data_IF_565216718492
#
_entry.id   IF_565216718492
#
_cell.length_a   1.000
_cell.length_b   1.000
_cell.length_c   1.000
_cell.angle_alpha   90.00
_cell.angle_beta   90.00
_cell.angle_gamma   90.00
#
_symmetry.space_group_name_H-M   'P 1'
#
loop_
_entity.id
_entity.type
_entity.pdbx_description
1 polymer ?
#
# COMPACT_ATOMS: atom_id res chain seq x y z
N UNK A 1 19.53 15.79 -0.69
CA UNK A 1 20.54 15.20 0.42
C UNK A 1 19.82 13.98 0.83
N UNK A 2 20.53 12.77 0.48
CA UNK A 2 19.74 11.60 0.74
C UNK A 2 19.23 11.16 2.45
N UNK A 3 17.96 11.22 3.02
CA UNK A 3 17.75 10.68 4.15
C UNK A 3 18.83 9.60 5.14
N UNK A 4 18.80 9.67 5.86
CA UNK A 4 19.66 8.44 6.47
C UNK A 4 18.98 7.28 6.56
N UNK A 5 17.59 7.21 6.45
CA UNK A 5 16.71 5.86 5.79
C UNK A 5 17.33 5.45 4.98
N UNK A 6 17.34 6.31 3.41
CA UNK A 6 17.82 5.56 2.12
C UNK A 6 19.44 5.16 2.24
N UNK A 7 19.88 6.12 2.77
CA UNK A 7 21.71 5.24 3.43
C UNK A 7 21.40 4.37 4.12
N UNK A 8 20.92 4.16 4.66
CA UNK A 8 20.60 2.66 5.52
C UNK A 8 19.82 1.68 4.11
N UNK A 9 19.20 1.67 3.34
CA UNK A 9 18.31 0.74 2.42
C UNK A 9 19.55 0.32 1.37
N UNK A 10 20.24 1.33 0.67
CA UNK A 10 21.68 1.35 0.03
C UNK A 10 22.44 0.62 0.41
N UNK A 11 22.83 0.80 1.91
CA UNK A 11 23.85 -0.54 2.76
C UNK A 11 23.12 -2.09 2.52
N UNK A 12 22.18 -1.98 2.90
CA UNK A 12 21.45 -3.51 3.12
C UNK A 12 21.49 -4.05 1.48
N UNK A 13 21.47 -3.39 0.49
CA UNK A 13 21.69 -3.45 -0.61
C UNK A 13 23.10 -3.83 -1.54
N UNK A 14 24.13 -3.17 -0.89
CA UNK A 14 25.35 -3.20 -0.67
C UNK A 14 26.03 -4.53 0.04
N UNK A 15 24.98 -5.15 1.11
CA UNK A 15 25.55 -6.12 1.86
C UNK A 15 26.24 -5.29 3.29
N UNK A 16 26.13 -4.43 2.93
CA UNK A 16 27.14 -3.52 4.17
C UNK A 16 26.43 -3.42 5.11
N UNK A 17 25.93 -4.21 6.08
CA UNK A 17 24.63 -4.38 7.44
C UNK A 17 25.12 -3.80 8.57
N UNK A 18 26.78 -3.54 8.74
CA UNK A 18 27.11 -2.60 9.68
C UNK A 18 26.81 -1.57 10.12
N UNK A 19 26.96 -0.68 8.75
CA UNK A 19 26.72 0.98 8.33
C UNK A 19 25.30 0.81 7.93
N UNK A 20 24.71 -0.32 7.35
CA UNK A 20 23.26 -0.08 7.27
C UNK A 20 23.16 -0.20 8.89
N UNK A 21 23.21 -0.86 9.81
CA UNK A 21 22.83 -0.45 11.04
C UNK A 21 22.75 1.24 12.15
N UNK A 22 24.16 1.33 11.81
CA UNK A 22 24.56 2.66 12.10
C UNK A 22 23.44 4.04 11.54
N UNK A 23 23.50 3.50 10.38
CA UNK A 23 22.64 4.63 9.34
C UNK A 23 20.78 5.09 9.57
N UNK A 24 20.43 3.74 10.22
CA UNK A 24 19.07 3.14 10.53
C UNK A 24 18.82 3.32 11.79
N UNK A 25 19.64 3.76 12.40
CA UNK A 25 19.66 3.84 13.83
C UNK A 25 19.78 5.32 14.32
N UNK A 26 20.42 5.75 13.62
CA UNK A 26 20.33 7.23 13.19
C UNK A 26 18.98 8.12 12.90
N UNK A 27 18.33 7.50 12.10
CA UNK A 27 16.79 7.33 11.24
C UNK A 27 15.95 6.85 12.36
N UNK A 28 16.12 5.86 13.44
CA UNK A 28 14.97 5.87 14.41
C UNK A 28 15.42 6.97 15.49
N UNK A 29 16.54 7.74 15.73
CA UNK A 29 16.86 8.59 16.39
C UNK A 29 15.83 9.56 16.09
N UNK A 30 15.80 9.80 14.80
CA UNK A 30 14.65 11.20 13.75
C UNK A 30 13.44 10.88 14.84
N UNK A 31 12.95 9.73 14.24
CA UNK A 31 12.27 8.98 13.88
C UNK A 31 11.41 7.91 15.19
N UNK A 32 11.89 7.61 16.26
CA UNK A 32 11.75 6.39 16.93
C UNK A 32 10.26 5.47 16.55
N UNK A 33 9.39 6.00 16.62
CA UNK A 33 7.97 5.59 16.18
C UNK A 33 8.06 4.78 14.80
N UNK A 34 8.52 4.72 13.69
CA UNK A 34 8.36 4.47 12.27
C UNK A 34 8.51 3.16 12.70
N UNK A 35 7.40 2.04 11.44
CA UNK A 35 7.91 0.48 11.42
C UNK A 35 8.63 0.58 10.22
N UNK A 36 8.45 1.13 9.64
CA UNK A 36 9.30 1.21 8.17
C UNK A 36 10.75 0.68 8.75
N UNK A 37 11.29 1.95 9.35
CA UNK A 37 13.19 1.83 9.88
C UNK A 37 13.37 0.65 10.52
N UNK A 38 12.39 0.71 11.61
CA UNK A 38 12.45 -0.87 12.79
C UNK A 38 12.54 -1.72 11.98
N UNK A 39 11.84 -2.38 10.83
CA UNK A 39 11.69 -3.37 9.90
C UNK A 39 13.17 -3.19 9.63
N UNK A 40 13.29 -2.61 8.15
CA UNK A 40 14.58 -2.40 8.12
C UNK A 40 15.52 -2.62 8.58
N UNK A 41 16.11 -1.90 10.16
CA UNK A 41 17.39 -2.32 10.88
C UNK A 41 17.19 -4.11 11.54
N UNK A 42 15.90 -4.04 11.47
CA UNK A 42 15.81 -5.99 11.90
C UNK A 42 16.10 -6.88 10.64
N UNK A 43 16.10 -6.44 9.49
CA UNK A 43 16.53 -7.17 8.21
C UNK A 43 18.13 -7.17 8.45
N UNK A 44 18.40 -5.73 8.53
CA UNK A 44 20.28 -5.48 8.85
C UNK A 44 20.64 -6.50 9.76
N UNK A 45 20.01 -6.24 11.13
CA UNK A 45 20.72 -7.42 12.15
C UNK A 45 20.65 -9.09 11.45
N UNK A 46 19.54 -9.28 11.18
CA UNK A 46 19.34 -10.96 10.80
C UNK A 46 20.16 -11.17 9.98
N UNK A 47 20.48 -10.22 8.77
CA UNK A 47 21.38 -10.86 7.77
C UNK A 47 22.82 -10.51 8.26
N UNK A 48 23.16 -9.70 9.66
CA UNK A 48 24.33 -9.76 10.44
C UNK A 48 24.61 -10.84 11.65
N UNK A 49 23.26 -11.86 11.67
CA UNK A 49 23.25 -12.86 12.36
C UNK A 49 23.06 -12.52 13.49
N UNK A 50 22.61 -11.40 14.25
CA UNK A 50 21.96 -10.93 15.38
C UNK A 50 20.68 -11.06 15.52
N UNK A 51 19.93 -12.57 15.89
CA UNK A 51 18.79 -12.71 15.90
C UNK A 51 18.33 -12.18 16.92
N UNK A 52 18.65 -12.14 17.92
CA UNK A 52 18.20 -11.07 19.73
C UNK A 52 17.87 -9.87 19.06
N UNK A 53 18.80 -8.96 18.36
CA UNK A 53 18.37 -7.92 18.36
C UNK A 53 17.52 -7.02 16.91
N UNK A 54 17.55 -8.45 15.97
CA UNK A 54 16.78 -8.06 15.03
C UNK A 54 15.19 -8.92 15.70
N UNK A 55 14.77 -9.69 16.57
CA UNK A 55 13.42 -9.63 17.13
C UNK A 55 13.64 -8.92 18.08
N UNK A 56 13.72 -7.71 18.89
CA UNK A 56 13.92 -6.69 19.13
C UNK A 56 13.33 -5.57 18.20
N UNK A 57 13.65 -5.15 17.49
CA UNK A 57 13.62 -4.40 16.17
C UNK A 57 12.01 -4.86 16.00
N UNK A 58 12.00 -6.29 15.32
CA UNK A 58 10.45 -6.44 14.98
C UNK A 58 9.47 -6.30 15.93
N UNK A 59 9.39 -6.90 17.39
CA UNK A 59 8.98 -6.34 18.69
C UNK A 59 8.26 -5.38 18.72
N UNK A 60 9.43 -4.36 18.82
CA UNK A 60 9.30 -2.93 18.29
C UNK A 60 8.44 -2.29 17.61
N UNK A 61 8.50 -2.98 15.99
CA UNK A 61 7.96 -2.65 14.91
C UNK A 61 6.52 -3.26 14.94
N UNK A 62 6.13 -4.27 15.66
CA UNK A 62 5.07 -4.27 15.69
C UNK A 62 4.14 -3.55 16.56
N UNK A 63 4.80 -2.77 17.55
CA UNK A 63 3.90 -1.75 18.33
C UNK A 63 4.36 -0.48 17.34
N UNK A 64 5.25 -0.24 16.87
CA UNK A 64 5.21 1.01 15.87
C UNK A 64 3.75 0.88 14.69
N UNK A 65 3.51 -0.58 14.39
CA UNK A 65 2.35 -0.55 13.35
C UNK A 65 1.13 -0.64 14.21
N UNK A 66 1.25 -1.02 15.27
CA UNK A 66 -0.30 -0.95 15.56
C UNK A 66 -0.74 0.91 16.05
N UNK A 67 0.38 1.37 17.22
CA UNK A 67 0.15 2.46 16.78
C UNK A 67 -0.44 3.27 15.80
N UNK A 68 0.12 3.20 14.76
CA UNK A 68 -0.16 3.74 13.34
C UNK A 68 -1.23 3.26 12.91
N UNK A 69 -2.03 1.69 13.07
CA UNK A 69 -3.21 0.90 12.78
C UNK A 69 -2.77 0.54 10.86
N UNK A 70 -1.72 0.32 11.09
CA UNK A 70 -1.24 -0.29 9.60
C UNK A 70 -0.90 -1.86 9.40
N UNK A 71 -2.55 -2.24 9.08
CA UNK A 71 -2.90 -3.58 9.17
C UNK A 71 -1.41 -4.33 8.28
N UNK A 72 -1.22 -4.00 7.24
CA UNK A 72 0.36 -4.17 6.33
C UNK A 72 1.73 -4.25 6.89
N UNK A 73 1.60 -3.22 7.73
CA UNK A 73 2.87 -3.63 8.63
C UNK A 73 2.99 -4.39 9.72
N UNK A 74 2.06 -4.54 10.14
CA UNK A 74 2.01 -5.60 11.46
C UNK A 74 1.92 -6.41 10.74
N UNK A 75 1.82 -6.99 9.73
CA UNK A 75 1.77 -8.52 8.84
C UNK A 75 3.25 -8.67 8.83
N UNK A 76 4.06 -7.33 8.47
CA UNK A 76 5.27 -7.54 7.92
C UNK A 76 6.11 -7.27 8.94
N UNK A 77 5.83 -6.83 10.02
CA UNK A 77 6.81 -7.25 11.22
C UNK A 77 6.45 -8.78 12.04
N UNK A 78 5.53 -8.76 12.17
CA UNK A 78 5.29 -10.28 12.58
C UNK A 78 6.11 -11.35 11.67
N UNK A 79 5.87 -11.02 10.19
CA UNK A 79 6.86 -12.25 9.45
C UNK A 79 8.53 -11.64 9.58
N UNK A 80 8.75 -10.69 10.10
CA UNK A 80 10.57 -10.24 10.74
C UNK A 80 10.39 -10.98 11.75
N UNK A 81 9.73 -10.72 12.85
CA UNK A 81 9.74 -11.94 13.82
C UNK A 81 10.08 -13.73 14.03
N UNK A 82 9.06 -13.81 12.70
CA UNK A 82 9.00 -15.15 12.66
C UNK A 82 10.50 -15.80 11.98
N UNK A 83 11.04 -14.36 10.94
CA UNK A 83 12.21 -15.02 10.53
C UNK A 83 13.35 -15.09 11.84
N UNK A 84 13.98 -14.14 12.41
CA UNK A 84 14.37 -13.73 13.69
C UNK A 84 14.35 -14.73 14.72
N UNK A 85 13.00 -15.43 15.00
CA UNK A 85 13.20 -16.15 16.18
C UNK A 85 13.38 -17.90 15.79
N UNK A 86 13.34 -17.98 14.45
CA UNK A 86 13.58 -18.84 13.37
C UNK A 86 15.17 -19.18 13.45
N UNK A 87 16.06 -17.75 13.13
CA UNK A 87 17.23 -17.79 13.59
C UNK A 87 17.48 -18.61 14.80
N UNK A 88 16.35 -17.85 16.09
CA UNK A 88 17.25 -18.67 17.33
C UNK A 88 16.53 -19.84 17.67
N UNK A 89 16.66 -20.71 16.82
CA UNK A 89 15.91 -21.89 16.72
C UNK A 89 14.41 -21.98 17.53
N UNK A 90 13.85 -20.87 17.55
CA UNK A 90 12.50 -21.23 18.44
C UNK A 90 11.15 -21.51 17.36
N UNK A 91 11.35 -22.84 16.32
CA UNK A 91 10.27 -23.00 15.57
C UNK A 91 8.43 -22.73 15.47
N UNK A 92 8.61 -23.38 17.19
CA UNK A 92 6.89 -23.21 17.62
C UNK A 92 6.88 -21.46 17.16
N UNK A 93 7.13 -20.92 18.14
CA UNK A 93 7.27 -18.98 18.31
C UNK A 93 6.84 -18.64 16.63
N UNK A 94 7.72 -19.10 16.13
CA UNK A 94 7.92 -18.68 14.66
C UNK A 94 6.90 -19.14 13.54
N UNK A 95 6.60 -20.18 13.78
CA UNK A 95 5.23 -20.70 13.48
C UNK A 95 3.89 -20.17 13.52
N UNK A 96 4.07 -19.76 15.08
CA UNK A 96 2.51 -18.81 15.44
C UNK A 96 2.68 -17.00 14.79
N UNK A 97 4.03 -16.64 15.03
CA UNK A 97 4.00 -15.66 14.35
C UNK A 97 3.89 -15.26 12.71
N UNK A 98 3.94 -16.75 12.00
CA UNK A 98 3.48 -16.61 10.39
C UNK A 98 2.09 -17.05 10.36
N UNK A 99 1.11 -17.04 11.39
CA UNK A 99 -0.05 -16.98 11.55
C UNK A 99 -0.97 -15.79 11.58
N UNK A 100 0.16 -15.30 12.67
CA UNK A 100 -0.51 -13.58 12.31
C UNK A 100 -0.21 -13.13 11.20
N UNK A 101 1.06 -13.36 10.84
CA UNK A 101 1.36 -12.60 9.71
C UNK A 101 0.07 -13.09 8.34
N UNK A 102 -0.22 -14.29 8.32
CA UNK A 102 -1.49 -14.38 7.06
C UNK A 102 -2.23 -13.61 7.79
N UNK A 103 -3.30 -13.73 8.92
CA UNK A 103 -3.92 -13.19 9.22
C UNK A 103 -4.31 -11.79 8.93
N UNK A 104 -3.27 -11.02 9.24
CA UNK A 104 -2.94 -9.52 9.17
C UNK A 104 -2.45 -9.07 7.39
N UNK A 105 -1.71 -9.87 6.79
CA UNK A 105 -1.26 -9.70 5.25
C UNK A 105 -0.72 -11.13 4.97
N UNK A 106 -1.60 -11.54 4.15
CA UNK A 106 -1.72 -12.64 3.36
C UNK A 106 -0.55 -12.65 2.17
N UNK A 107 -0.40 -11.27 1.73
CA UNK A 107 0.27 -10.87 0.54
C UNK A 107 1.98 -10.64 0.69
N UNK A 108 2.49 -10.91 1.95
CA UNK A 108 3.46 -10.78 2.66
C UNK A 108 4.65 -12.01 1.56
N UNK A 109 5.53 -11.04 1.08
CA UNK A 109 6.40 -12.10 -0.01
C UNK A 109 7.23 -12.96 0.50
N UNK A 110 7.45 -14.14 0.05
CA UNK A 110 7.95 -15.33 0.80
C UNK A 110 7.12 -15.76 2.48
N UNK A 111 6.12 -15.56 2.56
CA UNK A 111 4.92 -15.97 3.39
C UNK A 111 5.37 -17.48 2.94
N UNK A 112 4.97 -18.23 2.23
CA UNK A 112 4.42 -19.75 2.33
C UNK A 112 5.97 -20.33 2.20
N UNK A 113 6.41 -19.51 1.47
CA UNK A 113 8.03 -20.20 1.35
C UNK A 113 8.16 -20.42 2.70
N UNK A 114 8.66 -19.34 3.97
CA UNK A 114 8.42 -19.79 5.45
C UNK A 114 7.56 -20.15 6.24
N UNK A 115 6.99 -20.07 5.62
CA UNK A 115 5.89 -21.71 6.66
C UNK A 115 6.31 -23.19 6.07
N UNK A 116 6.61 -23.27 5.24
CA UNK A 116 6.89 -24.44 4.66
C UNK A 116 8.54 -24.90 5.43
N UNK A 117 9.06 -23.91 5.55
CA UNK A 117 10.40 -23.93 6.09
C UNK A 117 10.79 -24.19 7.50
N UNK A 118 9.51 -23.27 7.89
CA UNK A 118 9.86 -23.57 9.62
C UNK A 118 8.94 -24.61 9.99
N UNK A 119 7.89 -25.27 9.54
CA UNK A 119 6.91 -26.54 9.80
C UNK A 119 8.15 -28.26 9.53
N UNK A 120 9.05 -27.84 8.77
CA UNK A 120 9.93 -28.57 8.02
C UNK A 120 11.07 -28.62 9.45
N UNK A 121 11.67 -27.25 9.62
CA UNK A 121 12.75 -27.32 10.82
C UNK A 121 12.04 -27.92 12.47
N UNK A 122 10.71 -27.64 12.15
CA UNK A 122 9.87 -27.85 13.58
C UNK A 122 10.38 -29.66 13.90
N UNK A 123 9.60 -29.82 12.41
CA UNK A 123 9.11 -31.67 12.52
C UNK A 123 10.96 -32.52 12.61
N UNK A 124 11.89 -31.19 12.13
CA UNK A 124 12.95 -31.94 11.81
C UNK A 124 13.90 -31.90 13.64
N UNK A 125 13.20 -30.79 14.41
CA UNK A 125 13.42 -30.48 15.86
C UNK A 125 12.68 -31.40 17.02
N UNK A 126 12.52 -32.37 16.52
CA UNK A 126 11.14 -32.90 17.35
C UNK A 126 9.36 -33.06 17.84
N UNK A 127 9.08 -31.89 16.96
CA UNK A 127 7.79 -32.21 16.77
C UNK A 127 7.47 -31.52 17.88
N UNK A 128 6.23 -31.59 18.25
CA UNK A 128 5.48 -31.22 19.44
C UNK A 128 6.30 -30.70 20.71
N UNK A 129 7.18 -32.38 20.94
CA UNK A 129 7.58 -32.56 22.66
C UNK A 129 8.82 -31.68 22.25
N UNK A 130 9.74 -31.05 21.65
CA UNK A 130 10.73 -30.54 21.94
C UNK A 130 10.51 -29.11 22.47
N UNK A 131 11.54 -28.56 23.50
CA UNK A 131 11.42 -27.53 23.80
C UNK A 131 11.52 -26.45 23.26
N UNK A 132 12.30 -26.42 21.83
CA UNK A 132 12.48 -25.24 20.78
C UNK A 132 10.79 -24.59 20.36
N UNK A 133 10.07 -26.00 20.73
CA UNK A 133 8.87 -25.73 20.15
C UNK A 133 7.68 -25.20 20.72
N UNK A 134 7.92 -25.06 22.21
CA UNK A 134 7.38 -24.53 22.86
C UNK A 134 6.36 -22.99 22.68
N UNK A 135 5.19 -23.20 21.89
CA UNK A 135 4.80 -21.63 21.97
C UNK A 135 4.25 -20.77 23.12
N UNK A 136 5.70 -19.62 23.77
CA UNK A 136 6.06 -18.23 24.87
C UNK A 136 5.46 -17.24 24.29
N UNK A 137 5.21 -16.89 22.76
CA UNK A 137 5.27 -15.86 22.28
C UNK A 137 3.76 -15.11 22.23
N UNK A 138 3.53 -13.78 22.49
CA UNK A 138 2.13 -13.22 22.26
C UNK A 138 1.88 -12.83 20.98
N UNK A 139 0.99 -12.45 20.34
CA UNK A 139 0.53 -11.32 19.26
C UNK A 139 0.74 -10.27 19.22
N UNK A 140 0.88 -9.20 20.63
CA UNK A 140 1.33 -7.92 20.70
C UNK A 140 2.42 -8.49 21.84
N UNK A 141 3.82 -7.85 21.25
CA UNK A 141 4.57 -8.36 22.32
C UNK A 141 4.88 -7.45 23.92
N UNK A 142 5.07 -7.70 25.09
CA UNK A 142 5.65 -6.86 25.72
C UNK A 142 6.11 -5.58 25.26
N UNK A 143 6.19 -4.58 25.68
CA UNK A 143 6.85 -3.57 25.23
C UNK A 143 8.34 -3.40 26.21
N UNK A 144 8.79 -4.27 25.50
CA UNK A 144 10.39 -4.30 26.30
C UNK A 144 10.64 -2.58 26.11
N UNK A 145 11.07 -2.45 27.68
CA UNK A 145 11.72 -0.80 27.57
C UNK A 145 13.16 -0.62 26.99
N UNK A 146 13.16 0.05 26.52
CA UNK A 146 14.40 -0.01 25.58
C UNK A 146 15.95 0.05 26.14
N UNK A 147 16.78 -0.89 25.86
CA UNK A 147 17.88 -1.29 26.78
C UNK A 147 18.75 -0.07 25.86
N UNK A 148 19.11 0.90 27.09
CA UNK A 148 19.80 1.90 27.15
C UNK A 148 21.18 0.83 27.25
N UNK A 149 22.41 0.92 26.56
CA UNK A 149 23.75 -0.43 26.80
C UNK A 149 24.21 0.16 28.40
N UNK A 150 23.53 -0.72 28.97
CA UNK A 150 24.30 -0.50 30.70
C UNK A 150 25.68 -1.57 30.93
N UNK A 151 26.43 -0.02 30.82
CA UNK A 151 27.90 0.03 32.09
C UNK A 151 27.52 -1.09 33.15
N UNK A 152 28.24 -2.30 33.73
CA UNK A 152 28.05 -2.51 34.74
C UNK A 152 28.53 -1.83 36.20
N UNK A 153 28.07 -1.55 36.84
CA UNK A 153 28.51 -1.91 38.40
C UNK A 153 27.56 -1.42 39.38
N UNK A 154 27.57 -2.16 41.07
CA UNK A 154 27.03 -2.74 41.62
C UNK A 154 26.40 -2.46 42.97
N UNK A 155 25.05 -2.84 42.92
CA UNK A 155 24.33 -3.09 44.88
C UNK A 155 23.95 -1.38 45.15
N UNK A 156 22.24 -1.73 45.63
CA UNK A 156 21.71 -3.15 46.54
C UNK A 156 20.21 -2.64 47.20
N UNK A 157 19.96 -3.83 47.77
CA UNK A 157 18.61 -3.69 48.19
C UNK A 157 17.77 -2.64 48.83
N UNK A 158 16.22 -3.63 48.74
CA UNK A 158 15.21 -3.55 50.05
C UNK A 158 14.35 -1.71 49.73
N UNK A 159 13.09 -2.34 49.64
CA UNK A 159 12.06 -2.85 50.83
C UNK A 159 10.59 -2.49 50.19
N UNK A 160 9.47 -3.77 50.55
CA UNK A 160 8.46 -3.56 50.05
C UNK A 160 7.94 -2.59 51.35
N UNK A 161 6.77 -1.71 50.86
CA UNK A 161 5.77 -1.53 51.70
C UNK A 161 4.34 -0.62 51.07
N UNK A 162 3.43 -1.41 51.72
CA UNK A 162 2.13 -1.18 51.26
C UNK A 162 1.37 -0.23 52.14
N UNK A 163 0.32 0.10 51.62
CA UNK A 163 -0.65 0.58 51.80
C UNK A 163 -1.26 2.29 52.66
N UNK A 164 -2.24 3.42 52.14
CA UNK A 164 -3.46 2.81 52.06
C UNK A 164 -3.92 4.25 51.15
N UNK A 165 -5.54 4.34 51.01
CA UNK A 165 -6.08 4.86 49.98
C UNK A 165 -6.95 6.01 51.04
N UNK A 166 -7.51 7.05 50.00
CA UNK A 166 -8.84 7.00 49.25
C UNK A 166 -8.95 8.27 48.25
N UNK A 167 -9.77 7.84 47.96
CA UNK A 167 -11.21 8.88 47.16
C UNK A 167 -10.87 9.32 45.62
N UNK A 168 -12.51 9.00 45.35
CA UNK A 168 -12.48 9.16 43.51
C UNK A 168 -12.37 10.33 42.93
N UNK A 169 -11.37 10.57 41.96
CA UNK A 169 -11.62 11.34 40.69
C UNK A 169 -11.84 11.18 39.50
N UNK A 170 -12.56 11.90 38.29
CA UNK A 170 -13.18 11.17 36.93
C UNK A 170 -11.85 10.54 36.51
N UNK A 171 -11.67 9.34 35.48
CA UNK A 171 -10.87 8.77 34.88
C UNK A 171 -10.58 9.71 33.38
N UNK A 172 -9.36 10.08 33.96
CA UNK A 172 -8.89 10.61 32.57
C UNK A 172 -7.94 9.82 31.94
N UNK A 173 -8.17 9.98 30.55
CA UNK A 173 -7.20 8.96 29.87
C UNK A 173 -5.92 9.15 29.76
N UNK A 174 -4.80 8.02 29.71
CA UNK A 174 -3.37 8.32 28.86
C UNK A 174 -3.49 8.76 27.07
N UNK A 175 -2.94 9.40 27.07
CA UNK A 175 -2.84 9.64 25.08
C UNK A 175 -2.52 8.22 24.16
N UNK A 176 -2.57 7.36 25.12
CA UNK A 176 -2.70 5.79 24.10
C UNK A 176 -4.29 5.48 23.70
N UNK A 177 -4.82 5.91 24.07
CA UNK A 177 -6.66 5.70 23.97
C UNK A 177 -7.01 7.14 22.72
N UNK A 178 -6.44 7.89 22.35
CA UNK A 178 -6.69 9.13 21.69
C UNK A 178 -7.15 8.02 19.87
N UNK A 179 -8.46 7.99 19.59
CA UNK A 179 -8.32 7.72 17.79
C UNK A 179 -9.08 8.88 17.26
N UNK A 180 -8.56 8.61 15.80
CA UNK A 180 -8.87 9.58 15.02
C UNK A 180 -9.88 8.64 13.30
N UNK A 181 -10.79 9.27 13.30
CA UNK A 181 -11.74 8.88 12.20
C UNK A 181 -12.03 9.75 11.27
N UNK A 182 -11.80 9.43 9.99
CA UNK A 182 -12.57 11.03 8.90
C UNK A 182 -13.46 10.16 8.29
N UNK A 183 -14.62 10.64 7.91
CA UNK A 183 -15.35 10.28 6.58
C UNK A 183 -15.80 11.30 5.86
N UNK A 184 -16.09 11.04 4.50
CA UNK A 184 -16.61 12.06 3.77
C UNK A 184 -17.65 11.86 3.07
N UNK A 185 -18.61 13.06 2.73
CA UNK A 185 -19.75 12.74 2.06
C UNK A 185 -19.59 13.89 0.37
N UNK A 186 -20.70 13.59 -0.37
CA UNK A 186 -20.05 14.69 -1.53
C UNK A 186 -19.93 15.83 -1.24
N UNK A 187 -20.25 16.80 -0.33
CA UNK A 187 -20.55 18.02 0.24
C UNK A 187 -19.35 18.33 1.49
N UNK A 188 -19.05 17.92 2.21
CA UNK A 188 -18.52 17.58 3.17
C UNK A 188 -17.49 16.23 3.88
N UNK A 189 -16.71 16.95 4.57
CA UNK A 189 -15.53 16.02 5.12
C UNK A 189 -15.88 16.12 6.75
N UNK A 190 -15.89 14.95 7.25
CA UNK A 190 -16.39 15.37 8.67
C UNK A 190 -14.64 14.12 9.88
N UNK A 191 -14.27 14.72 10.53
CA UNK A 191 -13.05 15.07 11.20
C UNK A 191 -13.45 15.00 12.31
N UNK A 192 -13.79 13.39 13.45
CA UNK A 192 -13.67 12.96 14.26
C UNK A 192 -12.63 12.57 15.39
N UNK A 193 -12.21 12.73 16.03
CA UNK A 193 -11.08 12.77 17.59
C UNK A 193 -11.75 12.14 18.62
N UNK A 194 -11.78 11.19 19.14
CA UNK A 194 -12.02 10.55 20.10
C UNK A 194 -11.23 10.69 21.27
N UNK A 195 -11.84 11.54 22.32
CA UNK A 195 -10.76 11.69 23.09
C UNK A 195 -11.85 11.83 25.03
N UNK A 196 -11.84 10.98 25.36
CA UNK A 196 -12.29 11.26 26.70
C UNK A 196 -11.70 12.49 27.73
N UNK A 197 -12.64 13.12 28.15
CA UNK A 197 -12.62 14.10 29.38
C UNK A 197 -12.23 15.58 28.41
N UNK A 198 -12.25 16.01 27.07
CA UNK A 198 -11.82 17.61 26.87
C UNK A 198 -13.19 18.26 26.86
N UNK A 199 -12.93 19.35 27.90
CA UNK A 199 -13.64 20.57 28.43
C UNK A 199 -13.74 21.26 26.77
N UNK A 200 -14.95 21.95 26.21
CA UNK A 200 -15.11 22.59 25.15
C UNK A 200 -14.24 24.23 25.47
N UNK A 201 -13.65 24.89 26.78
CA UNK A 201 -13.42 26.09 26.81
C UNK A 201 -11.59 25.51 27.17
N UNK A 202 -10.94 24.44 26.79
CA UNK A 202 -9.71 24.59 27.03
C UNK A 202 -9.06 24.13 25.69
N UNK A 203 -10.26 23.17 24.35
CA UNK A 203 -9.58 23.02 23.14
C UNK A 203 -9.64 24.10 22.02
N UNK A 204 -8.32 24.31 21.41
CA UNK A 204 -8.44 25.50 20.21
C UNK A 204 -8.26 24.82 19.16
N UNK A 205 -9.52 25.02 18.25
CA UNK A 205 -9.94 24.54 17.16
C UNK A 205 -9.75 25.57 16.13
N UNK A 206 -8.20 25.44 14.81
CA UNK A 206 -8.06 26.84 14.02
C UNK A 206 -8.82 26.01 12.59
N UNK A 207 -9.27 26.39 12.07
CA UNK A 207 -10.03 26.07 10.19
C UNK A 207 -9.35 27.14 9.26
N UNK A 208 -8.82 26.51 8.52
CA UNK A 208 -8.23 27.22 7.75
C UNK A 208 -8.66 26.41 6.03
N UNK A 209 -8.82 27.35 4.94
CA UNK A 209 -9.15 26.84 3.69
C UNK A 209 -8.38 25.68 2.82
N UNK A 210 -7.06 25.88 3.75
CA UNK A 210 -6.20 24.48 3.45
C UNK A 210 -5.71 23.21 4.60
N UNK A 211 -5.95 23.79 5.88
CA UNK A 211 -5.49 23.72 6.89
C UNK A 211 -6.48 23.19 8.05
N UNK A 212 -6.32 22.18 8.76
CA UNK A 212 -7.17 22.38 10.23
C UNK A 212 -6.18 21.40 11.52
N UNK A 213 -5.95 22.84 12.35
CA UNK A 213 -5.33 22.19 13.36
C UNK A 213 -6.24 22.48 14.62
N UNK A 214 -5.86 21.18 16.08
CA UNK A 214 -6.62 21.25 16.59
C UNK A 214 -5.82 20.56 17.99
N UNK A 215 -5.66 21.75 19.07
CA UNK A 215 -4.86 21.24 19.92
C UNK A 215 -6.10 21.13 21.64
N UNK A 216 -5.97 20.31 22.26
CA UNK A 216 -6.50 20.41 23.59
C UNK A 216 -5.39 19.66 24.53
N UNK A 217 -5.80 19.95 26.13
CA UNK A 217 -4.72 18.94 27.19
C UNK A 217 -4.90 18.29 27.02
N UNK A 218 -4.42 17.14 27.37
CA UNK A 218 -4.69 15.36 27.82
C UNK A 218 -3.46 14.94 28.87
N UNK A 219 -4.61 15.13 30.01
CA UNK A 219 -3.83 14.20 31.34
C UNK A 219 -3.97 15.40 32.24
N UNK A 220 -2.90 15.22 33.56
CA UNK A 220 -3.04 15.86 34.53
C UNK A 220 -1.18 16.98 34.77
N UNK A 221 -0.85 16.34 33.83
CA UNK A 221 0.36 16.62 33.37
C UNK A 221 1.00 17.50 32.77
N UNK A 222 0.28 18.47 32.17
CA UNK A 222 0.65 19.49 31.09
C UNK A 222 0.99 19.28 29.73
N UNK A 223 0.42 17.62 29.29
CA UNK A 223 0.33 17.50 27.69
C UNK A 223 -0.44 17.58 27.08
N UNK A 224 0.13 18.63 26.04
CA UNK A 224 -0.81 18.82 24.93
C UNK A 224 -1.19 17.94 23.68
N UNK A 225 -2.35 17.83 23.06
CA UNK A 225 -2.53 16.56 22.28
C UNK A 225 -2.66 17.74 20.55
N UNK A 226 -1.90 17.40 19.93
CA UNK A 226 -1.80 18.45 18.85
C UNK A 226 -1.93 17.26 17.30
N UNK A 227 -2.91 17.58 16.47
CA UNK A 227 -3.62 17.50 15.24
C UNK A 227 -3.95 18.36 14.30
N UNK A 228 -2.70 18.32 13.70
CA UNK A 228 -2.14 18.85 12.67
C UNK A 228 -2.60 18.07 11.06
N UNK A 229 -3.62 18.74 10.06
CA UNK A 229 -3.63 18.17 8.75
C UNK A 229 -3.72 19.12 8.23
N UNK A 230 -2.32 19.54 7.45
CA UNK A 230 -2.02 20.57 6.27
C UNK A 230 -0.77 19.72 5.56
N UNK A 231 -1.19 20.14 4.18
CA UNK A 231 -1.97 20.65 3.67
C UNK A 231 -2.73 19.69 3.37
N UNK A 232 -4.68 20.27 3.53
CA UNK A 232 -6.15 19.09 2.76
C UNK A 232 -5.86 18.93 1.30
N UNK A 233 -6.31 18.03 0.86
CA UNK A 233 -6.48 17.28 0.04
C UNK A 233 -7.14 18.57 -1.04
N UNK A 234 -8.40 18.90 -0.93
CA UNK A 234 -8.35 20.23 -1.24
C UNK A 234 -8.83 21.73 -0.17
N UNK A 235 -9.40 22.54 -1.43
CA UNK A 235 -10.03 23.72 -0.49
C UNK A 235 -11.48 23.30 0.33
N UNK A 236 -11.05 23.98 1.23
CA UNK A 236 -12.61 24.00 2.54
C UNK A 236 -12.95 25.49 2.56
N UNK A 237 -14.10 25.45 2.60
CA UNK A 237 -14.89 26.48 3.30
C UNK A 237 -14.76 27.05 4.51
N UNK A 238 -13.76 27.55 5.74
CA UNK A 238 -14.02 27.78 6.96
C UNK A 238 -15.09 28.54 7.06
N UNK A 239 -16.11 29.31 6.58
CA UNK A 239 -17.11 30.07 6.89
C UNK A 239 -18.06 29.22 7.33
N UNK A 240 -18.16 28.23 6.64
CA UNK A 240 -19.57 27.09 6.56
C UNK A 240 -18.71 25.49 7.65
N UNK A 241 -18.01 26.12 7.60
CA UNK A 241 -17.41 24.61 8.47
C UNK A 241 -17.64 24.70 9.85
N UNK A 242 -17.85 23.65 10.76
CA UNK A 242 -18.59 23.64 12.29
C UNK A 242 -17.43 22.58 12.62
N UNK A 243 -17.15 23.12 14.51
CA UNK A 243 -16.96 21.95 15.03
C UNK A 243 -17.97 21.97 16.56
N UNK A 244 -18.07 20.44 17.00
CA UNK A 244 -19.23 20.32 18.59
C UNK A 244 -17.18 19.74 19.16
N UNK A 245 -17.92 19.87 20.76
CA UNK A 245 -16.39 19.14 20.92
C UNK A 245 -17.93 18.68 22.36
N UNK A 246 -17.63 17.06 22.53
CA UNK A 246 -17.95 16.73 23.84
C UNK A 246 -17.15 15.98 24.59
N UNK A 247 -17.81 15.32 25.74
CA UNK A 247 -16.50 15.06 26.59
C UNK A 247 -15.82 13.91 26.49
N UNK A 248 -16.40 13.02 25.21
CA UNK A 248 -15.67 11.81 24.73
C UNK A 248 -15.05 11.89 23.21
N UNK A 249 -15.63 13.25 22.35
CA UNK A 249 -15.13 12.83 21.52
C UNK A 249 -15.10 14.69 20.84
N UNK A 250 -14.25 14.80 19.77
CA UNK A 250 -14.37 16.22 19.06
C UNK A 250 -14.74 15.59 17.61
N UNK A 251 -15.88 16.40 17.21
CA UNK A 251 -16.65 16.44 15.25
C UNK A 251 -16.44 17.84 15.07
N UNK A 252 -15.54 17.48 13.49
CA UNK A 252 -14.97 18.95 12.81
C UNK A 252 -15.24 18.44 11.47
N UNK A 253 -16.32 19.25 11.01
CA UNK A 253 -17.40 19.60 9.82
C UNK A 253 -16.57 20.53 8.76
N UNK A 254 -16.17 19.83 7.76
CA UNK A 254 -15.12 21.08 7.07
C UNK A 254 -16.23 20.70 5.44
N UNK A 255 -16.29 22.23 5.11
CA UNK A 255 -17.20 21.82 4.11
C UNK A 255 -16.39 22.03 2.97
N UNK A 256 -16.74 21.16 1.85
CA UNK A 256 -15.97 20.86 0.62
C UNK A 256 -16.37 22.27 -0.61
N UNK A 257 -15.26 23.27 -0.94
CA UNK A 257 -15.14 24.43 -2.16
C UNK A 257 -15.79 23.61 -3.17
N UNK A 258 -15.36 23.09 -3.52
CA UNK A 258 -15.85 22.09 -4.78
C UNK A 258 -16.72 20.76 -4.32
N UNK A 259 -17.84 20.75 -4.52
CA UNK A 259 -18.86 19.68 -4.28
C UNK A 259 -18.70 18.38 -5.36
N UNK A 260 -19.11 17.22 -4.98
CA UNK A 260 -18.90 15.96 -5.77
C UNK A 260 -17.07 15.56 -5.78
N UNK A 261 -16.22 16.49 -4.95
CA UNK A 261 -15.08 15.70 -5.14
C UNK A 261 -14.81 15.09 -3.66
N UNK A 262 -14.45 13.51 -4.59
CA UNK A 262 -14.33 12.35 -3.67
C UNK A 262 -12.58 12.39 -3.21
N UNK A 263 -12.38 12.47 -1.91
CA UNK A 263 -11.10 12.80 -1.84
C UNK A 263 -10.55 11.24 -1.38
N UNK A 264 -9.38 11.09 -1.84
CA UNK A 264 -8.58 10.06 -1.51
C UNK A 264 -8.22 9.81 -0.35
N UNK A 265 -7.41 10.92 -0.31
CA UNK A 265 -6.45 10.78 1.33
C UNK A 265 -7.06 12.40 2.42
N UNK A 266 -7.14 12.19 3.37
CA UNK A 266 -7.28 13.88 4.04
C UNK A 266 -6.12 14.81 3.95
N UNK A 267 -4.75 14.37 4.18
CA UNK A 267 -3.94 15.39 3.71
C UNK A 267 -3.24 15.02 1.83
N UNK A 268 -3.03 16.28 1.16
CA UNK A 268 -2.69 16.47 -0.33
C UNK A 268 -1.01 16.43 -0.29
N UNK A 269 -0.59 16.24 -1.53
CA UNK A 269 0.44 16.53 -1.31
C UNK A 269 1.72 17.87 -1.82
N UNK A 270 0.28 18.67 -2.24
CA UNK A 270 0.51 19.96 -2.90
C UNK A 270 -0.11 20.81 -1.96
N UNK A 271 1.21 22.32 -1.51
CA UNK A 271 0.67 23.15 -0.20
C UNK A 271 -0.96 23.96 -1.33
N UNK A 272 -1.94 24.27 -0.55
CA UNK A 272 -3.06 25.12 -1.07
C UNK A 272 -2.65 26.52 -0.82
N UNK A 273 -1.72 26.99 -1.80
CA UNK A 273 -1.71 28.71 -1.36
C UNK A 273 -2.42 29.44 -1.57
N UNK A 274 -3.19 30.15 -0.49
CA UNK A 274 -4.53 31.39 -0.78
C UNK A 274 -3.15 32.36 -1.58
N UNK A 275 -3.34 32.85 -2.78
CA UNK A 275 -3.19 33.23 -3.56
C UNK A 275 -4.57 33.53 -4.58
N UNK A 276 -5.15 35.10 -5.01
CA UNK A 276 -5.88 34.77 -5.90
C UNK A 276 -5.32 34.28 -7.08
N UNK A 277 -5.57 33.57 -7.71
CA UNK A 277 -4.93 33.04 -9.32
C UNK A 277 -6.16 32.37 -9.90
N UNK A 278 -6.85 33.04 -10.58
CA UNK A 278 -7.16 32.61 -11.70
C UNK A 278 -5.89 31.87 -12.67
N UNK A 279 -6.20 30.96 -12.85
CA UNK A 279 -5.00 30.29 -14.02
C UNK A 279 -4.87 28.93 -13.78
N UNK A 280 -5.48 27.88 -14.83
CA UNK A 280 -5.74 28.03 -16.11
C UNK A 280 -6.60 26.57 -16.59
N UNK A 281 -7.68 26.95 -16.80
CA UNK A 281 -8.11 26.49 -17.95
C UNK A 281 -7.70 25.96 -19.00
N UNK A 282 -7.01 24.69 -19.34
CA UNK A 282 -6.50 24.38 -20.19
C UNK A 282 -7.36 24.64 -21.86
N UNK A 283 -6.68 25.64 -22.63
CA UNK A 283 -7.21 26.21 -23.62
C UNK A 283 -7.19 25.03 -24.68
N UNK A 284 -8.24 24.43 -25.19
CA UNK A 284 -8.64 23.69 -26.54
C UNK A 284 -8.57 24.44 -27.12
N UNK A 285 -7.71 24.67 -28.10
CA UNK A 285 -7.99 25.91 -29.07
C UNK A 285 -8.98 25.51 -29.82
N UNK A 286 -9.61 26.48 -29.99
CA UNK A 286 -11.15 26.97 -30.88
C UNK A 286 -10.90 26.59 -32.13
N UNK A 287 -10.98 25.24 -32.68
CA UNK A 287 -11.43 25.03 -33.83
C UNK A 287 -11.87 23.82 -33.85
N UNK A 288 -12.67 23.20 -33.02
CA UNK A 288 -13.45 22.09 -32.73
C UNK A 288 -14.61 21.82 -32.81
N UNK A 289 -15.50 23.51 -33.30
CA UNK A 289 -16.33 23.74 -32.97
C UNK A 289 -17.62 24.26 -34.60
N UNK A 290 -16.30 24.14 -35.51
CA UNK A 290 -17.23 24.30 -36.50
C UNK A 290 -16.21 22.96 -37.60
N UNK A 291 -17.49 22.29 -38.49
CA UNK A 291 -17.38 21.41 -39.38
C UNK A 291 -17.12 21.98 -40.16
N UNK A 292 -16.07 22.78 -40.84
CA UNK A 292 -15.22 22.99 -42.37
C UNK A 292 -15.33 21.94 -43.20
N UNK A 293 -15.92 21.38 -44.01
CA UNK A 293 -15.14 20.54 -44.92
C UNK A 293 -14.07 20.73 -45.62
N UNK A 294 -12.95 20.75 -45.41
CA UNK A 294 -11.64 20.81 -46.16
C UNK A 294 -10.84 19.34 -46.27
N UNK A 295 -10.46 19.42 -47.73
CA UNK A 295 -10.37 17.76 -47.98
C UNK A 295 -8.67 17.43 -47.71
N UNK A 296 -8.51 16.76 -47.35
CA UNK A 296 -6.97 15.79 -47.12
C UNK A 296 -6.68 15.48 -48.48
N UNK A 297 -4.79 15.94 -48.61
CA UNK A 297 -4.75 15.76 -49.67
C UNK A 297 -4.56 14.46 -50.13
N UNK A 298 -5.07 14.34 -51.67
CA UNK A 298 -4.83 13.10 -52.24
C UNK A 298 -3.97 13.22 -52.87
N UNK A 299 -2.71 11.94 -52.15
CA UNK A 299 -1.44 11.76 -52.68
C UNK A 299 -1.38 10.29 -53.16
N UNK A 300 -0.99 10.16 -54.65
CA UNK A 300 -1.08 9.44 -55.65
C UNK A 300 -0.84 7.76 -55.66
N UNK A 301 -1.57 6.78 -54.93
CA UNK A 301 -1.06 5.58 -54.82
C UNK A 301 -1.98 4.75 -55.44
N UNK A 302 -1.20 3.82 -56.56
CA UNK A 302 -1.68 2.69 -57.53
C UNK A 302 -2.84 1.39 -56.67
N UNK A 303 -3.89 1.57 -56.68
CA UNK A 303 -4.27 0.63 -55.81
C UNK A 303 -5.99 0.62 -56.39
N UNK A 304 -6.06 -0.96 -56.66
CA UNK A 304 -7.47 -1.06 -57.79
C UNK A 304 -8.81 -1.19 -57.07
N UNK A 305 -8.47 -1.17 -55.69
CA UNK A 305 -9.73 -1.23 -54.53
C UNK A 305 -9.57 0.21 -53.46
N UNK A 306 -10.28 1.04 -53.63
CA UNK A 306 -10.07 1.86 -53.05
C UNK A 306 -9.80 2.00 -51.21
N UNK A 307 -9.41 3.19 -50.79
CA UNK A 307 -9.04 3.51 -49.65
C UNK A 307 -10.15 2.92 -48.37
N UNK A 308 -10.05 1.76 -47.48
CA UNK A 308 -10.76 1.33 -46.85
C UNK A 308 -10.65 2.06 -45.29
N UNK A 309 -11.97 2.67 -44.77
CA UNK A 309 -12.40 3.19 -44.25
C UNK A 309 -11.82 2.53 -42.75
N UNK A 310 -10.85 2.54 -41.91
CA UNK A 310 -10.52 1.37 -40.74
C UNK A 310 -11.25 2.30 -39.54
N UNK A 311 -12.31 4.28 -39.78
CA UNK A 311 -12.51 4.91 -38.53
C UNK A 311 -14.21 3.81 -38.15
N UNK A 312 -14.90 3.48 -39.69
CA UNK A 312 -15.92 2.99 -39.60
C UNK A 312 -16.17 1.56 -38.84
N UNK A 313 -14.83 0.45 -38.78
CA UNK A 313 -14.75 -0.19 -38.24
C UNK A 313 -14.57 -0.04 -36.59
N UNK A 314 -14.23 0.94 -35.97
CA UNK A 314 -13.78 1.66 -34.63
C UNK A 314 -14.87 1.88 -34.15
N UNK A 315 -15.65 2.81 -34.89
CA UNK A 315 -17.03 2.81 -34.29
C UNK A 315 -18.31 2.20 -34.26
N UNK A 316 -18.02 1.16 -35.16
CA UNK A 316 -19.46 -0.02 -35.06
C UNK A 316 -18.71 -0.66 -33.96
N UNK A 317 -17.71 -1.04 -33.48
CA UNK A 317 -17.62 -2.16 -32.60
C UNK A 317 -17.54 -1.33 -31.20
N UNK A 318 -17.60 0.24 -31.10
CA UNK A 318 -17.80 0.59 -30.09
C UNK A 318 -19.43 0.60 -29.59
N UNK A 319 -19.86 0.80 -30.64
CA UNK A 319 -21.81 1.08 -30.64
C UNK A 319 -22.42 -0.15 -30.44
N UNK A 320 -21.85 -1.36 -30.44
CA UNK A 320 -22.60 -2.65 -30.44
C UNK A 320 -23.00 -3.11 -29.04
N UNK A 321 -21.44 -2.61 -28.44
CA UNK A 321 -21.44 -2.82 -26.56
C UNK A 321 -22.10 -2.57 -25.94
N UNK A 322 -22.93 -1.63 -25.98
CA UNK A 322 -24.06 -0.76 -25.00
C UNK A 322 -26.04 -1.80 -25.19
N UNK A 323 -25.80 -2.38 -25.85
CA UNK A 323 -27.06 -3.02 -26.93
C UNK A 323 -27.08 -4.49 -26.54
N UNK A 324 -26.84 -5.84 -25.31
CA UNK A 324 -27.88 -6.84 -25.18
C UNK A 324 -27.17 -7.40 -23.88
N UNK A 325 -27.96 -7.40 -22.61
CA UNK A 325 -28.24 -7.97 -21.44
C UNK A 325 -28.66 -9.71 -22.36
N UNK A 326 -28.55 -10.50 -21.40
CA UNK A 326 -29.58 -11.89 -21.10
C UNK A 326 -29.64 -12.63 -23.04
N UNK A 327 -28.87 -13.81 -22.97
CA UNK A 327 -29.12 -15.12 -22.69
C UNK A 327 -28.02 -16.14 -23.02
N UNK A 328 -28.20 -16.89 -21.49
CA UNK A 328 -27.73 -18.12 -21.58
C UNK A 328 -27.17 -19.20 -22.07
N UNK A 329 -26.30 -19.36 -23.23
CA UNK A 329 -26.29 -21.22 -23.09
C UNK A 329 -24.50 -21.50 -22.93
N UNK A 330 -24.46 -22.66 -21.91
CA UNK A 330 -23.50 -23.26 -21.45
C UNK A 330 -22.49 -23.99 -21.83
N UNK A 331 -20.99 -24.41 -21.72
CA UNK A 331 -20.04 -24.45 -22.20
C UNK A 331 -18.74 -24.44 -21.12
N UNK A 332 -18.13 -25.18 -20.90
CA UNK A 332 -16.94 -25.33 -19.94
C UNK A 332 -16.06 -24.77 -20.62
N UNK A 333 -15.04 -24.00 -19.66
CA UNK A 333 -14.15 -23.88 -19.14
C UNK A 333 -13.11 -22.83 -18.78
N UNK A 334 -12.56 -23.78 -17.80
CA UNK A 334 -11.67 -23.19 -16.93
C UNK A 334 -10.88 -22.39 -17.60
N UNK A 335 -10.61 -21.38 -16.66
CA UNK A 335 -9.27 -20.28 -17.57
C UNK A 335 -9.63 -18.99 -16.37
N UNK A 336 -8.82 -19.15 -15.37
CA UNK A 336 -8.75 -17.99 -14.68
C UNK A 336 -7.70 -16.92 -15.37
N UNK A 337 -7.60 -15.58 -15.32
CA UNK A 337 -7.25 -14.67 -15.58
C UNK A 337 -6.95 -14.09 -17.10
N UNK A 338 -8.16 -13.95 -17.62
CA UNK A 338 -8.04 -13.48 -19.16
C UNK A 338 -7.93 -11.99 -19.32
N UNK A 339 -6.39 -11.52 -19.99
CA UNK A 339 -5.82 -10.29 -19.86
C UNK A 339 -7.42 -9.84 -21.57
N UNK A 340 -7.66 -8.58 -21.30
CA UNK A 340 -8.06 -8.20 -22.48
C UNK A 340 -8.00 -8.10 -23.52
N UNK A 341 -6.65 -9.24 -24.19
CA UNK A 341 -6.31 -9.07 -24.82
C UNK A 341 -6.44 -10.55 -25.41
N UNK A 342 -6.88 -11.58 -24.32
CA UNK A 342 -7.31 -12.78 -25.36
C UNK A 342 -8.36 -13.15 -25.68
N UNK A 343 -9.12 -11.73 -25.02
CA UNK A 343 -10.61 -11.94 -25.19
C UNK A 343 -11.02 -11.08 -26.67
N UNK A 344 -9.85 -10.22 -27.28
CA UNK A 344 -10.01 -9.61 -28.41
C UNK A 344 -9.57 -10.51 -29.73
N UNK A 345 -8.80 -11.67 -29.06
CA UNK A 345 -8.08 -12.75 -29.97
C UNK A 345 -8.93 -13.76 -30.34
N UNK A 346 -9.92 -13.87 -29.06
CA UNK A 346 -10.68 -15.12 -28.93
C UNK A 346 -11.97 -15.11 -29.76
N UNK A 347 -12.44 -13.72 -29.37
CA UNK A 347 -13.33 -12.70 -30.39
C UNK A 347 -13.28 -13.09 -32.37
N UNK A 348 -11.67 -12.58 -32.33
CA UNK A 348 -11.21 -12.40 -33.61
C UNK A 348 -11.33 -14.26 -34.35
N UNK A 349 -10.63 -14.91 -33.71
CA UNK A 349 -10.71 -16.71 -34.32
C UNK A 349 -12.05 -17.27 -33.95
N UNK A 350 -12.84 -16.72 -33.87
CA UNK A 350 -14.28 -17.42 -33.68
C UNK A 350 -15.40 -16.88 -34.95
N UNK A 351 -14.86 -15.90 -35.05
CA UNK A 351 -15.57 -14.92 -36.44
C UNK A 351 -15.14 -15.46 -37.94
N UNK A 352 -13.35 -15.80 -38.10
CA UNK A 352 -12.89 -16.15 -39.03
C UNK A 352 -13.40 -16.54 -39.74
N UNK A 353 -13.02 -16.73 -41.46
CA UNK A 353 -13.16 -17.45 -41.98
C UNK A 353 -12.06 -18.83 -42.32
N UNK A 354 -12.14 -19.98 -42.40
CA UNK A 354 -11.56 -21.18 -42.11
C UNK A 354 -9.30 -21.03 -42.55
N UNK A 355 -9.84 -20.14 -43.85
CA UNK A 355 -8.24 -20.07 -44.13
C UNK A 355 -7.82 -18.83 -43.33
N UNK A 356 -8.32 -18.00 -42.93
CA UNK A 356 -8.22 -16.92 -42.04
C UNK A 356 -7.53 -17.48 -40.14
N UNK A 357 -7.95 -18.41 -40.12
CA UNK A 357 -8.26 -19.68 -38.60
C UNK A 357 -6.87 -20.38 -38.79
N UNK A 358 -6.72 -20.67 -40.23
CA UNK A 358 -5.12 -21.43 -40.42
C UNK A 358 -4.19 -20.45 -40.60
N UNK A 359 -4.32 -19.67 -41.01
CA UNK A 359 -3.17 -18.46 -41.12
C UNK A 359 -2.49 -18.05 -39.82
N UNK A 360 -3.69 -18.00 -38.86
CA UNK A 360 -3.48 -16.99 -37.30
C UNK A 360 -2.50 -18.18 -36.38
N UNK A 361 -3.24 -19.61 -36.39
CA UNK A 361 -2.97 -21.41 -35.89
C UNK A 361 -1.57 -21.21 -36.36
N UNK A 362 -0.99 -20.87 -37.92
CA UNK A 362 0.56 -21.36 -38.09
C UNK A 362 1.36 -20.69 -37.93
N UNK A 363 0.78 -18.81 -37.92
CA UNK A 363 2.01 -17.91 -37.42
C UNK A 363 1.61 -17.55 -36.33
N UNK A 364 1.10 -18.12 -35.26
CA UNK A 364 1.37 -18.17 -33.94
C UNK A 364 2.22 -19.24 -33.32
N UNK A 365 2.00 -20.48 -33.98
CA UNK A 365 2.70 -21.64 -33.89
C UNK A 365 4.72 -21.77 -34.60
N UNK A 366 4.55 -20.78 -35.69
CA UNK A 366 5.88 -20.64 -36.10
C UNK A 366 6.44 -19.97 -35.71
N UNK A 367 6.01 -18.44 -35.20
CA UNK A 367 6.18 -17.05 -34.69
C UNK A 367 6.64 -17.49 -32.98
N UNK A 368 6.35 -18.64 -32.82
CA UNK A 368 6.42 -18.88 -31.14
C UNK A 368 5.49 -18.01 -29.80
N UNK A 369 4.46 -17.73 -30.64
CA UNK A 369 3.58 -16.66 -29.97
C UNK A 369 4.13 -15.45 -30.24
N UNK A 370 4.83 -14.90 -30.99
CA UNK A 370 5.48 -13.46 -31.15
C UNK A 370 4.68 -12.77 -32.85
N UNK A 371 4.03 -13.28 -33.50
CA UNK A 371 3.29 -12.50 -34.24
C UNK A 371 2.38 -13.33 -34.91
N UNK A 372 1.33 -12.65 -35.51
CA UNK A 372 0.04 -12.97 -35.74
C UNK A 372 -0.52 -12.80 -36.88
N UNK A 373 -0.69 -13.74 -38.25
CA UNK A 373 -0.96 -12.98 -39.51
C UNK A 373 -2.23 -13.94 -40.10
N UNK A 374 -3.14 -12.66 -40.80
CA UNK A 374 -4.87 -13.73 -40.98
C UNK A 374 -4.34 -13.69 -42.40
N UNK A 375 -3.44 -13.79 -43.01
CA UNK A 375 -3.26 -13.77 -44.69
C UNK A 375 -3.23 -15.59 -45.40
N UNK A 376 -3.73 -16.59 -45.21
CA UNK A 376 -3.21 -17.77 -45.61
C UNK A 376 -2.41 -17.76 -46.60
N UNK A 377 -2.52 -16.75 -47.62
CA UNK A 377 -1.50 -16.74 -49.00
C UNK A 377 -0.41 -16.48 -48.75
N UNK A 378 -0.05 -15.82 -47.64
CA UNK A 378 1.60 -15.32 -47.24
C UNK A 378 1.88 -15.97 -46.14
N UNK A 379 1.12 -16.80 -45.51
CA UNK A 379 1.47 -17.61 -44.56
C UNK A 379 2.14 -18.97 -45.40
N UNK A 380 1.25 -19.55 -46.29
CA UNK A 380 1.69 -20.52 -46.94
C UNK A 380 3.12 -20.71 -48.36
N UNK A 381 3.34 -19.34 -48.40
CA UNK A 381 4.70 -19.08 -48.71
C UNK A 381 5.67 -19.18 -47.95
N UNK A 382 6.39 -18.99 -46.86
CA UNK A 382 7.04 -18.61 -46.17
C UNK A 382 7.15 -18.92 -44.50
N UNK A 383 7.88 -19.61 -44.17
CA UNK A 383 7.57 -19.56 -42.63
C UNK A 383 7.71 -18.32 -41.74
N UNK A 384 6.74 -17.78 -40.44
CA UNK A 384 6.71 -16.45 -39.99
C UNK A 384 8.06 -16.64 -38.93
N UNK A 385 8.77 -15.57 -39.04
CA UNK A 385 9.60 -15.09 -38.42
C UNK A 385 9.07 -14.67 -37.01
N UNK A 386 10.12 -15.88 -36.30
CA UNK A 386 10.02 -14.85 -34.39
C UNK A 386 10.14 -13.48 -34.21
N UNK A 387 9.53 -12.38 -33.69
CA UNK A 387 9.76 -11.10 -33.61
C UNK A 387 9.35 -10.85 -32.51
N UNK A 388 10.29 -11.34 -31.79
CA UNK A 388 10.07 -10.52 -29.97
C UNK A 388 10.37 -8.93 -29.78
N UNK A 389 9.17 -8.40 -28.55
CA UNK A 389 9.28 -7.32 -28.29
C UNK A 389 10.68 -6.60 -28.18
N UNK A 390 10.79 -5.28 -28.36
CA UNK A 390 11.80 -4.59 -28.04
C UNK A 390 12.39 -5.24 -26.81
N UNK A 391 13.56 -4.97 -26.86
CA UNK A 391 14.47 -5.53 -25.19
C UNK A 391 14.70 -7.38 -24.90
N UNK A 392 14.08 -7.84 -25.66
CA UNK A 392 14.08 -9.87 -25.56
C UNK A 392 14.68 -10.11 -26.83
N UNK A 393 15.84 -11.26 -26.19
CA UNK A 393 16.24 -11.85 -27.25
C UNK A 393 15.74 -13.27 -27.07
N UNK A 394 15.30 -13.69 -28.61
CA UNK A 394 14.81 -14.96 -28.95
C UNK A 394 15.67 -16.58 -28.72
N UNK A 395 15.72 -17.01 -27.20
CA UNK A 395 16.90 -18.25 -27.67
C UNK A 395 16.29 -19.44 -27.54
N UNK A 396 16.90 -19.71 -28.82
CA UNK A 396 16.66 -21.21 -29.14
C UNK A 396 16.93 -22.45 -28.09
N UNK A 397 16.17 -23.39 -27.74
CA UNK A 397 16.22 -24.10 -26.94
C UNK A 397 17.16 -25.58 -27.51
#
# INVERSE_FOLDING_TARGET
>A
MSTQAALGAAAIDKKDYPAAIEYLTKAIAESPTSPNYLISRSIAHQRAKNYEAALADADAAVHAAIARSRRELIGTAHFRRAVALHGLGRYGDARLCLAWCMQKNPKEKALTMWQAKVKMDYDNAGGEDAECNKCTVKEVPNKQAAVKPQVKDPKGKGVEGSSNAPASAPAVTAKENIRQEWIQSNSKVTITIYAKGVAKDTAQINIEEGQVEVSFPVGQTGNTYDFTASPLFAQIDPSQSKFNITPFKIEIELYKTKQGLKWSKLEGSEPIITASTEEKKSEIPAAVLNPSTEKAPSYPTSSRNGPKDWDALASSALKSEKKEGAKDTGGDSDGEGGDPMDSFFKKLYKDADPDTKRAMMKSFQESNGTALSTNWSDVKKAPVKIQPPEGVEAKKW
#
